data_IF_139223756574
#
_entry.id   IF_139223756574
#
_cell.length_a   1.000
_cell.length_b   1.000
_cell.length_c   1.000
_cell.angle_alpha   90.00
_cell.angle_beta   90.00
_cell.angle_gamma   90.00
#
_symmetry.space_group_name_H-M   'P 1'
#
loop_
_entity.id
_entity.type
_entity.pdbx_description
1 polymer ?
#
# COMPACT_ATOMS: atom_id res chain seq x y z
N UNK A 1 -16.08 -22.11 -2.01
CA UNK A 1 -15.98 -22.31 -3.65
C UNK A 1 -14.45 -21.16 -4.02
N UNK A 2 -14.48 -19.84 -3.46
CA UNK A 2 -13.36 -19.07 -3.70
C UNK A 2 -11.97 -19.52 -3.28
N UNK A 3 -11.51 -19.83 -1.82
CA UNK A 3 -9.85 -20.41 -1.58
C UNK A 3 -9.35 -21.70 -2.75
N UNK A 4 -10.93 -22.35 -2.80
CA UNK A 4 -10.52 -23.91 -3.76
C UNK A 4 -10.29 -23.24 -5.35
N UNK A 5 -10.88 -22.39 -5.85
CA UNK A 5 -10.54 -21.66 -7.13
C UNK A 5 -9.08 -21.52 -7.24
N UNK A 6 -8.58 -20.28 -6.23
CA UNK A 6 -7.75 -19.54 -5.95
C UNK A 6 -6.50 -20.43 -5.97
N UNK A 7 -6.54 -21.64 -4.71
CA UNK A 7 -5.62 -22.49 -5.04
C UNK A 7 -5.33 -23.42 -5.62
N UNK A 8 -6.46 -23.94 -6.98
CA UNK A 8 -6.27 -24.61 -8.07
C UNK A 8 -5.42 -23.44 -9.29
N UNK A 9 -5.46 -22.70 -9.38
CA UNK A 9 -5.20 -21.35 -10.06
C UNK A 9 -3.18 -21.08 -9.50
N UNK A 10 -3.19 -21.03 -8.38
CA UNK A 10 -1.46 -21.45 -7.87
C UNK A 10 -0.85 -21.90 -8.04
N UNK A 11 -1.42 -23.40 -8.07
CA UNK A 11 -0.77 -24.69 -8.40
C UNK A 11 -0.68 -25.24 -10.48
N UNK A 12 -1.39 -23.83 -11.00
CA UNK A 12 -1.56 -24.16 -12.25
C UNK A 12 0.03 -24.39 -13.08
N UNK A 13 0.35 -25.35 -13.71
CA UNK A 13 1.40 -25.87 -14.65
C UNK A 13 1.44 -25.20 -16.09
N UNK A 14 0.67 -25.15 -16.42
CA UNK A 14 0.36 -23.76 -17.55
C UNK A 14 0.72 -22.42 -17.06
N UNK A 15 0.10 -21.99 -16.12
CA UNK A 15 0.31 -20.67 -15.36
C UNK A 15 2.23 -20.34 -15.49
N UNK A 16 2.79 -21.61 -15.03
CA UNK A 16 4.03 -21.63 -15.00
C UNK A 16 5.32 -21.68 -16.14
N UNK A 17 4.78 -22.36 -16.92
CA UNK A 17 5.10 -22.61 -18.40
C UNK A 17 5.18 -21.10 -19.11
N UNK A 18 4.09 -20.65 -18.87
CA UNK A 18 3.77 -19.19 -19.69
C UNK A 18 4.40 -18.59 -18.90
N UNK A 19 4.37 -17.99 -17.51
CA UNK A 19 5.56 -17.08 -17.07
C UNK A 19 7.09 -17.50 -17.45
N UNK A 20 7.46 -18.66 -17.76
CA UNK A 20 8.64 -18.70 -18.25
C UNK A 20 9.12 -18.14 -19.83
N UNK A 21 8.07 -18.37 -20.48
CA UNK A 21 7.58 -18.43 -22.00
C UNK A 21 7.65 -16.69 -22.00
N UNK A 22 6.97 -15.78 -21.14
CA UNK A 22 6.95 -14.48 -20.74
C UNK A 22 8.11 -13.69 -20.77
N UNK A 23 8.90 -14.69 -19.51
CA UNK A 23 10.18 -14.04 -18.61
C UNK A 23 11.11 -13.87 -20.28
N UNK A 24 11.56 -15.14 -21.10
CA UNK A 24 12.77 -15.25 -22.01
C UNK A 24 12.16 -14.40 -22.70
N UNK A 25 10.87 -14.33 -23.62
CA UNK A 25 10.09 -13.41 -24.37
C UNK A 25 10.87 -11.66 -23.76
N UNK A 26 10.30 -11.32 -22.89
CA UNK A 26 9.85 -9.92 -21.99
C UNK A 26 12.17 -9.88 -22.12
N UNK A 27 12.81 -10.53 -21.25
CA UNK A 27 14.29 -9.91 -21.86
C UNK A 27 14.99 -10.19 -22.85
N UNK A 28 14.16 -10.81 -23.87
CA UNK A 28 15.17 -10.66 -25.60
C UNK A 28 14.48 -9.67 -26.03
N UNK A 29 13.36 -9.00 -25.44
CA UNK A 29 12.31 -7.95 -26.15
C UNK A 29 13.38 -6.38 -25.55
N UNK A 30 13.76 -6.49 -23.88
CA UNK A 30 14.47 -5.70 -23.87
C UNK A 30 15.69 -5.95 -24.09
N UNK A 31 16.69 -6.63 -24.05
CA UNK A 31 17.40 -6.93 -25.33
C UNK A 31 17.48 -6.14 -26.73
N UNK A 32 16.59 -6.46 -26.84
CA UNK A 32 16.27 -5.69 -28.28
C UNK A 32 16.07 -3.95 -28.18
N UNK A 33 15.54 -3.88 -27.22
CA UNK A 33 15.37 -1.70 -27.38
C UNK A 33 16.57 -1.12 -26.67
N UNK A 34 17.73 -1.83 -25.82
CA UNK A 34 18.69 -1.43 -25.23
C UNK A 34 19.94 -1.14 -25.92
N UNK A 35 19.91 0.49 -25.96
CA UNK A 35 21.19 0.79 -26.81
C UNK A 35 22.39 0.30 -26.42
N UNK A 36 23.05 0.06 -27.00
CA UNK A 36 24.31 -0.32 -26.30
C UNK A 36 25.63 0.53 -25.82
N UNK A 37 25.20 1.80 -25.51
CA UNK A 37 25.86 3.06 -25.37
C UNK A 37 25.06 3.44 -23.83
N UNK A 38 24.14 2.42 -23.28
CA UNK A 38 23.70 2.84 -21.67
C UNK A 38 24.32 1.59 -20.95
N UNK A 39 24.60 0.65 -21.57
CA UNK A 39 25.04 -0.59 -20.98
C UNK A 39 25.86 0.01 -20.13
N UNK A 40 26.24 -0.92 -18.63
CA UNK A 40 27.26 -0.90 -17.46
C UNK A 40 28.82 -1.27 -18.46
N UNK A 41 29.72 -0.82 -18.03
CA UNK A 41 31.23 -1.05 -18.40
C UNK A 41 31.50 -2.62 -18.14
N UNK A 42 30.74 -3.20 -17.03
CA UNK A 42 30.93 -4.95 -16.65
C UNK A 42 30.13 -5.76 -17.38
N UNK A 43 29.23 -5.17 -18.39
CA UNK A 43 28.16 -6.07 -18.72
C UNK A 43 28.57 -5.77 -20.53
N UNK A 44 30.01 -5.21 -21.11
CA UNK A 44 30.37 -5.41 -22.32
C UNK A 44 31.48 -5.37 -22.63
N UNK A 45 32.45 -6.38 -23.12
CA UNK A 45 34.16 -6.36 -23.02
C UNK A 45 34.69 -4.91 -23.80
N UNK A 46 34.92 -4.11 -22.95
CA UNK A 46 35.68 -2.47 -23.98
C UNK A 46 36.54 -2.81 -24.99
N UNK A 47 36.32 -2.41 -25.95
CA UNK A 47 37.01 -2.37 -27.12
C UNK A 47 36.66 -3.62 -28.08
N UNK A 48 35.43 -4.45 -28.59
CA UNK A 48 35.30 -4.58 -29.34
C UNK A 48 34.70 -4.46 -30.21
N UNK A 49 34.88 -4.82 -31.50
CA UNK A 49 34.41 -4.16 -33.01
C UNK A 49 32.87 -4.34 -33.15
N UNK A 50 32.55 -5.39 -32.27
CA UNK A 50 30.92 -6.37 -32.09
C UNK A 50 30.68 -6.29 -30.55
N UNK A 51 29.62 -5.96 -30.40
CA UNK A 51 28.67 -5.99 -29.03
C UNK A 51 29.26 -7.72 -28.41
N UNK A 52 30.30 -7.99 -27.56
CA UNK A 52 30.41 -9.04 -27.00
C UNK A 52 30.05 -8.72 -26.25
N UNK A 53 28.99 -9.45 -25.21
CA UNK A 53 29.29 -9.66 -23.41
C UNK A 53 29.72 -10.75 -22.75
N UNK A 54 30.73 -9.93 -21.77
CA UNK A 54 31.31 -10.38 -21.14
C UNK A 54 30.89 -11.56 -20.73
N UNK A 55 31.14 -12.50 -19.82
CA UNK A 55 31.12 -13.63 -18.95
C UNK A 55 30.48 -13.23 -17.81
N UNK A 56 30.12 -12.04 -17.23
CA UNK A 56 28.49 -11.54 -16.10
C UNK A 56 28.12 -11.09 -17.26
N UNK A 57 27.62 -10.24 -18.42
CA UNK A 57 26.94 -9.84 -19.04
C UNK A 57 25.69 -11.13 -19.93
N UNK A 58 26.76 -12.17 -19.99
CA UNK A 58 26.08 -13.29 -20.67
C UNK A 58 25.28 -13.94 -19.45
N UNK A 59 25.52 -14.11 -17.91
CA UNK A 59 25.07 -14.73 -16.56
C UNK A 59 23.64 -13.70 -16.48
N UNK A 60 24.34 -12.57 -16.36
CA UNK A 60 22.92 -11.50 -16.07
C UNK A 60 21.88 -11.57 -16.89
N UNK A 61 22.10 -11.58 -18.50
CA UNK A 61 20.80 -11.79 -19.71
C UNK A 61 20.34 -12.97 -19.64
N UNK A 62 21.31 -14.46 -19.35
CA UNK A 62 20.89 -15.79 -19.52
C UNK A 62 20.26 -16.25 -18.10
N UNK A 63 20.37 -15.89 -17.11
CA UNK A 63 19.97 -16.35 -15.74
C UNK A 63 19.47 -15.45 -14.86
N UNK A 64 19.87 -14.83 -14.86
CA UNK A 64 19.75 -13.33 -13.47
C UNK A 64 18.35 -12.70 -14.04
N UNK A 65 18.38 -11.97 -15.31
CA UNK A 65 17.44 -11.28 -15.74
C UNK A 65 15.84 -11.71 -15.78
N UNK A 66 15.77 -13.33 -16.47
CA UNK A 66 14.72 -14.56 -16.81
C UNK A 66 14.32 -14.47 -15.59
N UNK A 67 15.00 -14.90 -14.54
CA UNK A 67 14.71 -15.19 -12.99
C UNK A 67 14.10 -14.29 -12.22
N UNK A 68 14.97 -12.61 -12.60
CA UNK A 68 13.86 -11.75 -11.93
C UNK A 68 12.59 -11.66 -12.62
N UNK A 69 12.51 -11.76 -13.86
CA UNK A 69 11.47 -11.50 -14.58
C UNK A 69 9.89 -12.36 -14.21
N UNK A 70 10.61 -13.82 -13.96
CA UNK A 70 9.70 -15.11 -13.59
C UNK A 70 9.54 -14.46 -11.95
N UNK A 71 9.73 -14.32 -11.25
CA UNK A 71 9.53 -14.05 -9.66
C UNK A 71 8.58 -12.88 -10.31
N UNK A 72 8.93 -11.57 -10.36
CA UNK A 72 7.97 -10.58 -10.64
C UNK A 72 6.72 -10.87 -11.45
N UNK A 73 6.62 -11.77 -12.43
CA UNK A 73 5.36 -12.35 -13.25
C UNK A 73 4.61 -13.33 -12.04
N UNK A 74 5.37 -14.13 -11.31
CA UNK A 74 4.75 -15.49 -9.98
C UNK A 74 4.12 -14.38 -9.35
N UNK A 75 4.46 -13.58 -8.65
CA UNK A 75 4.45 -12.48 -7.82
C UNK A 75 3.36 -11.46 -7.97
N UNK A 76 2.99 -10.90 -9.31
CA UNK A 76 2.19 -10.62 -10.01
C UNK A 76 0.81 -11.33 -10.06
N UNK A 77 1.03 -12.74 -10.37
CA UNK A 77 0.15 -13.59 -10.31
C UNK A 77 -0.81 -13.88 -9.23
N UNK A 78 0.08 -13.65 -8.02
CA UNK A 78 -0.38 -13.88 -6.85
C UNK A 78 -1.52 -12.76 -6.20
N UNK A 79 -0.65 -11.60 -7.01
CA UNK A 79 -1.18 -10.42 -6.19
C UNK A 79 -2.70 -10.02 -7.17
N UNK A 80 -2.93 -10.36 -8.18
CA UNK A 80 -4.26 -10.49 -8.74
C UNK A 80 -5.00 -11.87 -8.44
N UNK A 81 -4.29 -13.04 -7.80
CA UNK A 81 -5.41 -14.03 -7.13
C UNK A 81 -5.77 -13.51 -5.52
N UNK A 82 -5.24 -12.61 -5.38
CA UNK A 82 -5.12 -11.92 -3.94
C UNK A 82 -6.37 -10.98 -3.93
N UNK A 83 -6.58 -10.06 -5.21
CA UNK A 83 -6.95 -8.77 -5.11
C UNK A 83 -8.26 -9.68 -5.64
N UNK A 84 -8.56 -10.88 -6.00
CA UNK A 84 -9.80 -11.74 -6.92
C UNK A 84 -10.14 -11.88 -5.54
N UNK A 85 -9.33 -12.25 -4.52
CA UNK A 85 -10.22 -13.02 -3.67
C UNK A 85 -11.00 -12.26 -2.99
N UNK A 86 -10.16 -11.24 -2.66
CA UNK A 86 -10.83 -10.12 -1.87
C UNK A 86 -11.92 -9.47 -2.37
N UNK A 87 -12.07 -9.37 -3.87
CA UNK A 87 -13.23 -8.80 -4.26
C UNK A 87 -14.63 -10.12 -4.31
N UNK A 88 -13.76 -11.18 -4.34
CA UNK A 88 -15.31 -11.88 -3.73
C UNK A 88 -15.97 -12.15 -2.44
N UNK A 89 -14.53 -11.75 -1.65
CA UNK A 89 -15.32 -11.83 -0.06
C UNK A 89 -16.20 -10.55 -0.07
N UNK A 90 -15.72 -9.41 -0.79
CA UNK A 90 -16.70 -8.04 -0.28
C UNK A 90 -18.15 -8.23 -1.40
N UNK A 91 -18.12 -9.08 -1.85
CA UNK A 91 -19.58 -9.69 -2.31
C UNK A 91 -20.32 -10.38 -1.36
N UNK A 92 -19.79 -10.78 -0.47
CA UNK A 92 -20.55 -11.45 0.14
C UNK A 92 -21.40 -10.85 1.44
N UNK A 93 -22.18 -11.53 2.25
CA UNK A 93 -22.94 -10.55 2.50
C UNK A 93 -22.46 -10.72 3.99
N UNK A 94 -21.05 -9.57 4.60
CA UNK A 94 -20.47 -9.40 5.65
C UNK A 94 -21.09 -8.75 6.46
N UNK A 95 -21.05 -9.16 7.45
CA UNK A 95 -21.80 -8.54 9.14
C UNK A 95 -20.65 -7.52 9.23
N UNK A 96 -20.78 -6.06 8.78
CA UNK A 96 -20.71 -5.34 9.03
C UNK A 96 -20.78 -4.76 10.14
N UNK A 97 -20.44 -4.16 11.37
CA UNK A 97 -21.08 -3.14 12.41
C UNK A 97 -20.31 -1.54 12.14
N UNK A 98 -21.19 -0.50 11.98
CA UNK A 98 -20.94 0.72 12.27
C UNK A 98 -20.23 0.93 13.03
N UNK A 99 -20.87 0.67 14.46
CA UNK A 99 -20.19 1.19 15.93
C UNK A 99 -18.84 0.65 16.19
N UNK A 100 -18.26 -0.29 15.69
CA UNK A 100 -17.35 -0.94 15.73
C UNK A 100 -15.84 0.29 15.63
N UNK A 101 -15.13 -0.02 16.93
CA UNK A 101 -13.59 0.94 17.16
C UNK A 101 -13.20 0.87 16.17
N UNK A 102 -13.04 -0.13 15.36
CA UNK A 102 -11.65 0.28 14.51
C UNK A 102 -12.07 1.22 13.34
N UNK A 103 -13.13 1.86 13.07
CA UNK A 103 -13.54 2.41 12.27
C UNK A 103 -13.75 1.68 10.62
N UNK A 104 -14.04 0.49 10.67
CA UNK A 104 -13.31 -0.45 9.01
C UNK A 104 -14.83 -0.92 9.39
N UNK A 105 -15.49 -1.52 10.26
CA UNK A 105 -16.48 -2.16 10.58
C UNK A 105 -16.07 -3.58 10.71
N UNK A 106 -15.12 -3.61 11.16
CA UNK A 106 -14.64 -5.26 11.51
C UNK A 106 -13.44 -5.74 10.28
N UNK A 107 -13.00 -4.85 9.39
CA UNK A 107 -12.07 -5.27 8.57
C UNK A 107 -10.74 -4.61 8.72
N UNK A 108 -10.09 -3.68 9.48
CA UNK A 108 -8.96 -3.63 10.09
C UNK A 108 -8.07 -4.55 10.60
N UNK A 109 -8.02 -5.58 10.30
CA UNK A 109 -7.20 -6.12 10.60
C UNK A 109 -6.49 -6.49 8.95
N UNK A 110 -7.16 -6.31 8.07
CA UNK A 110 -6.45 -6.25 6.48
C UNK A 110 -5.56 -5.46 6.60
N UNK A 111 -5.22 -4.00 6.76
CA UNK A 111 -4.40 -3.68 7.49
C UNK A 111 -2.69 -4.02 7.46
N UNK A 112 -2.67 -5.30 8.07
CA UNK A 112 -1.60 -6.47 8.44
C UNK A 112 -1.58 -6.97 7.42
N UNK A 113 -2.04 -7.28 6.59
CA UNK A 113 -2.07 -8.10 5.20
C UNK A 113 -1.13 -6.74 4.29
N UNK A 114 -0.99 -5.59 4.33
CA UNK A 114 -0.20 -4.71 3.51
C UNK A 114 1.42 -4.60 3.97
N UNK A 115 1.59 -5.61 5.36
CA UNK A 115 3.17 -5.69 5.68
C UNK A 115 3.63 -7.07 4.90
N UNK A 116 2.83 -7.65 4.37
CA UNK A 116 3.05 -8.99 3.09
C UNK A 116 4.11 -8.59 2.08
N UNK A 117 3.46 -7.00 1.68
CA UNK A 117 4.27 -6.31 0.44
C UNK A 117 5.46 -5.90 0.84
N UNK A 118 5.92 -5.76 1.80
CA UNK A 118 7.38 -4.74 2.49
C UNK A 118 8.44 -5.60 1.57
N UNK A 119 8.98 -7.00 1.70
CA UNK A 119 9.76 -7.05 0.59
C UNK A 119 9.97 -7.56 -0.66
N UNK A 120 8.51 -7.54 -1.52
CA UNK A 120 8.94 -6.73 -2.51
C UNK A 120 8.60 -5.29 -2.95
N UNK A 121 8.07 -4.18 -1.92
CA UNK A 121 8.50 -2.89 -2.23
C UNK A 121 10.24 -2.74 -2.22
N UNK A 122 10.57 -3.41 -0.91
CA UNK A 122 11.80 -3.47 -0.57
C UNK A 122 12.79 -3.32 -2.18
N UNK A 123 12.24 -4.78 -3.10
CA UNK A 123 12.58 -5.37 -4.33
C UNK A 123 12.58 -4.39 -5.05
N UNK A 124 11.79 -3.96 -5.85
CA UNK A 124 11.38 -2.96 -6.31
C UNK A 124 12.42 -1.69 -6.42
N UNK A 125 11.81 -1.39 -5.15
CA UNK A 125 12.89 0.15 -4.83
C UNK A 125 14.21 -0.20 -4.94
N UNK A 126 14.63 -1.19 -4.50
CA UNK A 126 16.36 -1.50 -4.66
C UNK A 126 16.70 -1.52 -6.76
N UNK A 127 15.62 -2.18 -7.46
CA UNK A 127 15.96 -2.38 -8.95
C UNK A 127 16.00 -0.67 -9.18
N UNK A 128 15.44 0.38 -9.00
CA UNK A 128 14.98 1.49 -9.71
C UNK A 128 16.69 2.57 -8.71
N UNK A 129 16.92 2.24 -7.50
CA UNK A 129 17.58 2.76 -6.55
C UNK A 129 19.15 2.01 -7.32
N UNK A 130 19.37 0.72 -7.66
CA UNK A 130 20.69 0.39 -8.14
C UNK A 130 20.67 1.32 -9.75
N UNK A 131 19.51 1.52 -10.69
CA UNK A 131 19.46 2.56 -11.74
C UNK A 131 19.84 3.51 -11.57
N UNK A 132 19.16 4.41 -10.52
CA UNK A 132 20.11 6.11 -10.28
C UNK A 132 21.37 6.24 -9.84
N UNK A 133 21.68 5.17 -9.27
CA UNK A 133 23.07 4.58 -8.45
C UNK A 133 24.14 4.65 -9.84
N UNK A 134 23.63 3.96 -10.95
CA UNK A 134 23.99 3.65 -12.30
C UNK A 134 24.13 5.50 -12.55
N UNK A 135 23.25 5.82 -12.81
CA UNK A 135 23.00 7.27 -13.65
C UNK A 135 24.01 8.41 -12.47
N UNK A 136 24.02 7.90 -11.27
CA UNK A 136 24.95 9.51 -10.46
C UNK A 136 26.75 9.03 -10.86
N UNK A 137 27.06 7.45 -11.00
CA UNK A 137 28.27 7.28 -11.08
C UNK A 137 28.64 7.76 -12.84
N UNK A 138 27.44 8.05 -14.03
CA UNK A 138 27.44 8.35 -15.21
C UNK A 138 27.47 9.91 -15.26
N UNK A 139 27.79 10.76 -14.15
CA UNK A 139 27.54 12.26 -14.11
C UNK A 139 26.47 12.55 -13.64
N UNK A 140 25.07 11.93 -13.64
CA UNK A 140 23.45 12.78 -13.64
C UNK A 140 23.54 13.31 -12.56
N UNK A 141 22.64 13.97 -12.28
CA UNK A 141 21.97 14.65 -10.91
C UNK A 141 21.57 13.76 -10.40
N UNK A 142 21.14 13.19 -9.07
CA UNK A 142 20.01 12.85 -8.25
C UNK A 142 18.67 13.40 -8.45
N UNK A 143 18.56 14.58 -8.71
CA UNK A 143 17.12 15.71 -8.87
C UNK A 143 16.45 15.50 -9.91
N UNK A 144 17.47 15.09 -11.16
CA UNK A 144 16.55 14.28 -12.21
C UNK A 144 15.52 13.07 -12.25
N UNK A 145 16.01 12.41 -11.47
CA UNK A 145 15.70 11.20 -10.98
C UNK A 145 14.36 10.91 -9.88
N UNK A 146 13.90 12.34 -9.15
CA UNK A 146 12.90 12.70 -8.64
C UNK A 146 11.97 12.27 -9.08
N UNK A 147 11.41 12.56 -10.30
CA UNK A 147 9.99 12.41 -10.97
C UNK A 147 9.91 10.67 -11.39
N UNK A 148 11.19 9.86 -11.26
CA UNK A 148 11.27 8.55 -11.19
C UNK A 148 10.93 7.78 -9.91
N UNK A 149 11.59 8.67 -8.56
CA UNK A 149 10.96 8.32 -7.08
C UNK A 149 9.83 8.54 -7.02
N UNK A 150 9.24 9.11 -7.27
CA UNK A 150 8.16 9.67 -7.27
C UNK A 150 6.73 8.91 -7.51
N UNK A 151 7.37 8.44 -9.25
CA UNK A 151 6.11 7.29 -10.17
C UNK A 151 6.38 6.18 -9.47
N UNK A 152 7.65 5.72 -9.23
CA UNK A 152 7.94 4.45 -8.41
C UNK A 152 7.07 4.60 -7.14
N UNK A 153 6.96 5.44 -6.68
CA UNK A 153 6.21 5.44 -5.21
C UNK A 153 4.95 5.36 -4.95
N UNK A 154 4.24 6.10 -6.26
CA UNK A 154 3.31 6.35 -6.47
C UNK A 154 2.55 4.89 -7.50
N UNK A 155 3.53 3.99 -7.95
CA UNK A 155 3.06 2.82 -8.64
C UNK A 155 2.75 1.95 -7.40
N UNK A 156 4.05 1.80 -6.41
CA UNK A 156 3.51 0.53 -5.37
C UNK A 156 2.84 1.20 -4.28
N UNK A 157 2.05 2.27 -4.34
CA UNK A 157 1.25 2.86 -3.20
C UNK A 157 -0.32 2.20 -3.99
N UNK A 158 -0.67 2.31 -5.38
CA UNK A 158 -1.54 2.09 -5.98
C UNK A 158 -1.53 0.95 -6.33
N UNK A 159 -0.49 -0.20 -6.43
CA UNK A 159 -0.13 -1.41 -7.07
C UNK A 159 -0.62 -2.31 -6.04
N UNK A 160 -0.45 -1.98 -4.29
CA UNK A 160 -0.55 -2.48 -3.11
C UNK A 160 -1.65 -2.47 -2.44
N UNK A 161 -2.21 -0.81 -2.75
CA UNK A 161 -3.52 -0.78 -2.14
C UNK A 161 -5.00 -0.82 -2.95
N UNK A 162 -4.66 -1.22 -4.13
CA UNK A 162 -5.51 -1.74 -5.30
C UNK A 162 -6.39 -3.02 -4.56
N UNK A 163 -5.81 -4.25 -3.88
CA UNK A 163 -6.62 -5.17 -3.69
C UNK A 163 -7.76 -4.80 -2.15
N UNK A 164 -7.40 -4.02 -1.92
CA UNK A 164 -8.09 -3.23 -0.40
C UNK A 164 -9.23 -2.55 -0.88
N UNK A 165 -9.59 -1.69 -1.97
CA UNK A 165 -10.56 -1.19 -2.47
C UNK A 165 -11.72 -1.67 -3.15
N UNK A 166 -11.61 -3.00 -2.94
CA UNK A 166 -12.28 -3.74 -3.37
C UNK A 166 -13.78 -3.62 -1.66
N UNK A 167 -13.07 -3.45 -0.66
CA UNK A 167 -14.25 -3.05 -0.06
C UNK A 167 -14.77 -1.62 0.40
N UNK A 168 -14.47 -0.75 -0.37
CA UNK A 168 -14.87 0.89 -0.47
C UNK A 168 -16.66 0.86 -0.52
N UNK A 169 -17.05 0.10 -1.79
CA UNK A 169 -18.62 0.09 -1.88
C UNK A 169 -19.61 -0.36 -0.66
N UNK A 170 -18.88 -1.53 0.38
CA UNK A 170 -19.52 -1.73 1.56
C UNK A 170 -19.28 -0.85 2.48
N UNK A 171 -18.16 -0.12 3.10
CA UNK A 171 -17.67 0.55 3.95
C UNK A 171 -18.64 1.71 3.67
N UNK A 172 -19.01 2.33 2.64
CA UNK A 172 -19.67 4.00 2.09
C UNK A 172 -20.85 3.21 2.78
N UNK A 173 -21.77 2.31 1.97
CA UNK A 173 -23.38 2.16 2.49
C UNK A 173 -23.46 1.38 3.94
N UNK A 174 -22.07 0.93 4.50
CA UNK A 174 -21.89 0.99 6.12
C UNK A 174 -22.47 2.17 6.64
N UNK A 175 -21.60 3.19 6.23
CA UNK A 175 -21.43 4.71 6.79
C UNK A 175 -22.67 5.15 7.01
N UNK A 176 -23.14 5.10 5.26
CA UNK A 176 -24.73 5.66 5.23
C UNK A 176 -25.58 5.27 6.18
N UNK A 177 -25.72 3.95 6.01
CA UNK A 177 -26.78 3.06 6.36
C UNK A 177 -26.57 3.40 8.37
N UNK A 178 -24.93 3.59 8.90
CA UNK A 178 -25.02 3.42 10.02
C UNK A 178 -25.26 4.98 10.57
N UNK A 179 -24.71 5.71 9.53
CA UNK A 179 -25.45 7.65 10.53
C UNK A 179 -26.60 7.70 10.14
N UNK A 180 -27.62 7.48 9.55
CA UNK A 180 -29.05 7.18 9.60
C UNK A 180 -29.55 6.63 10.53
N UNK A 181 -29.08 5.17 11.03
CA UNK A 181 -29.70 4.36 12.17
C UNK A 181 -29.21 5.21 13.26
N UNK A 182 -27.84 5.09 13.66
CA UNK A 182 -27.07 5.69 15.14
C UNK A 182 -27.30 7.82 15.07
N UNK A 183 -27.29 7.67 13.89
CA UNK A 183 -28.18 9.98 13.91
C UNK A 183 -28.93 9.69 14.29
N UNK A 184 -30.06 8.74 14.03
CA UNK A 184 -31.75 9.03 14.80
C UNK A 184 -31.69 8.79 16.03
N UNK A 185 -30.92 7.26 16.46
CA UNK A 185 -30.36 7.33 18.22
C UNK A 185 -29.89 8.19 18.92
N UNK A 186 -28.75 8.78 18.38
CA UNK A 186 -28.01 10.27 19.02
C UNK A 186 -28.93 11.74 19.14
N UNK A 187 -30.03 11.44 17.83
CA UNK A 187 -31.00 12.95 17.98
C UNK A 187 -32.05 12.67 19.20
N UNK A 188 -32.50 11.25 19.33
CA UNK A 188 -33.49 11.09 19.87
C UNK A 188 -33.30 11.60 21.80
N UNK A 189 -31.68 11.07 22.11
CA UNK A 189 -31.30 10.79 23.32
C UNK A 189 -31.42 12.70 23.36
N UNK A 190 -30.34 13.18 22.62
CA UNK A 190 -30.28 14.73 22.48
C UNK A 190 -31.25 15.47 22.94
N UNK A 191 -32.54 14.93 22.02
CA UNK A 191 -33.32 15.77 22.46
C UNK A 191 -33.96 15.61 24.04
N UNK A 192 -34.69 14.29 24.16
CA UNK A 192 -34.60 14.13 26.03
C UNK A 192 -33.77 14.62 27.02
N UNK A 193 -32.51 14.88 26.38
CA UNK A 193 -31.16 15.09 27.17
C UNK A 193 -31.38 17.08 27.37
N UNK A 194 -31.83 17.51 26.34
CA UNK A 194 -31.96 18.93 26.03
C UNK A 194 -33.74 19.37 26.92
N UNK A 195 -34.42 18.52 26.96
CA UNK A 195 -35.77 18.85 27.47
C UNK A 195 -35.48 18.67 29.04
N UNK A 196 -34.90 17.70 29.27
CA UNK A 196 -34.73 17.42 30.76
C UNK A 196 -33.98 18.78 31.58
N UNK A 197 -32.32 18.84 30.83
CA UNK A 197 -31.34 19.45 31.54
C UNK A 197 -31.49 20.85 31.05
N UNK A 198 -31.89 21.46 29.51
CA UNK A 198 -31.27 22.82 29.16
C UNK A 198 -33.01 23.47 29.14
N UNK A 199 -34.23 22.91 29.09
CA UNK A 199 -35.58 24.02 29.10
C UNK A 199 -36.00 24.12 30.30
N UNK A 200 -35.77 22.76 30.80
CA UNK A 200 -36.31 23.15 32.67
C UNK A 200 -35.17 24.23 33.20
N UNK A 201 -35.11 25.10 33.93
CA UNK A 201 -34.58 25.94 34.61
C UNK A 201 -33.55 25.68 35.84
N UNK A 202 -33.64 24.21 36.06
CA UNK A 202 -32.57 23.65 37.45
C UNK A 202 -31.60 24.30 37.47
N UNK A 203 -30.76 25.27 38.12
CA UNK A 203 -29.82 25.08 38.93
C UNK A 203 -28.81 24.38 38.83
N UNK A 204 -27.72 24.14 37.71
CA UNK A 204 -26.80 22.97 38.26
C UNK A 204 -26.06 22.88 39.61
N UNK A 205 -27.12 21.90 40.33
CA UNK A 205 -27.30 21.74 41.34
C UNK A 205 -25.80 20.72 41.91
N UNK A 206 -25.29 20.49 43.27
CA UNK A 206 -24.29 18.99 43.50
C UNK A 206 -24.85 17.62 42.86
N UNK A 207 -26.38 17.25 42.78
CA UNK A 207 -27.04 16.21 42.67
C UNK A 207 -26.92 16.10 40.98
N UNK A 208 -27.50 17.51 39.83
CA UNK A 208 -26.73 17.26 38.41
C UNK A 208 -25.48 16.42 38.30
N UNK A 209 -24.73 16.88 38.76
CA UNK A 209 -23.20 16.35 38.60
C UNK A 209 -23.00 14.34 38.75
N UNK A 210 -24.01 14.10 39.64
CA UNK A 210 -23.80 12.80 40.39
C UNK A 210 -24.90 11.92 39.20
N UNK A 211 -25.82 12.89 38.07
CA UNK A 211 -26.63 11.93 37.42
C UNK A 211 -25.90 11.14 36.30
N UNK A 212 -26.66 10.21 35.80
CA UNK A 212 -26.19 8.99 34.78
C UNK A 212 -26.75 9.37 33.80
N UNK A 213 -27.45 10.23 33.01
CA UNK A 213 -27.46 10.91 32.40
C UNK A 213 -26.43 12.00 31.06
N UNK A 214 -25.85 12.23 31.67
CA UNK A 214 -24.67 12.58 31.43
C UNK A 214 -23.58 11.68 30.83
N UNK A 215 -23.27 10.85 31.96
CA UNK A 215 -22.02 9.14 31.33
C UNK A 215 -23.21 8.81 29.94
N UNK A 216 -24.59 8.38 30.24
CA UNK A 216 -25.31 7.44 29.39
C UNK A 216 -25.33 8.53 27.94
N UNK A 217 -25.10 9.59 27.79
CA UNK A 217 -24.93 10.47 26.34
C UNK A 217 -23.74 10.99 25.87
N UNK A 218 -22.75 10.86 27.18
CA UNK A 218 -21.21 10.63 26.91
C UNK A 218 -21.13 9.67 25.80
N UNK A 219 -21.50 8.24 26.94
CA UNK A 219 -21.23 6.84 26.34
C UNK A 219 -21.96 6.76 24.49
N UNK A 220 -23.11 6.91 24.57
CA UNK A 220 -23.52 7.18 23.54
C UNK A 220 -23.63 7.69 22.58
N UNK A 221 -22.92 9.30 22.26
CA UNK A 221 -22.24 10.28 21.37
C UNK A 221 -21.01 9.08 20.68
N UNK A 222 -20.35 8.76 21.92
CA UNK A 222 -19.24 7.90 21.27
C UNK A 222 -18.95 6.80 20.46
N UNK A 223 -20.21 5.87 20.63
CA UNK A 223 -20.93 4.98 19.88
C UNK A 223 -21.28 5.49 18.61
N UNK A 224 -21.95 6.55 18.66
CA UNK A 224 -22.06 7.46 17.22
C UNK A 224 -21.63 7.80 16.64
N UNK A 225 -20.31 8.68 17.38
CA UNK A 225 -18.49 9.04 16.41
C UNK A 225 -17.84 8.19 15.75
N UNK A 226 -18.29 6.71 16.54
CA UNK A 226 -17.44 5.82 15.40
C UNK A 226 -17.77 5.66 14.52
N UNK A 227 -19.30 5.66 13.77
CA UNK A 227 -19.63 5.88 13.16
C UNK A 227 -19.30 6.80 12.04
N UNK A 228 -19.43 8.12 12.64
CA UNK A 228 -18.76 9.24 11.49
C UNK A 228 -17.91 9.12 11.24
N UNK A 229 -16.96 8.80 11.73
CA UNK A 229 -15.17 8.48 11.67
C UNK A 229 -14.61 6.81 10.77
N UNK A 230 -16.00 6.14 10.62
CA UNK A 230 -15.86 5.34 9.51
C UNK A 230 -15.22 5.09 8.47
N UNK A 231 -14.27 4.79 8.10
CA UNK A 231 -12.81 5.04 7.07
C UNK A 231 -13.16 4.32 5.24
N UNK A 232 -13.34 5.19 4.48
CA UNK A 232 -13.65 4.03 3.40
C UNK A 232 -12.63 2.84 2.42
N UNK A 233 -11.02 2.99 3.08
CA UNK A 233 -10.17 1.95 3.19
C UNK A 233 -10.01 1.48 4.09
N UNK A 234 -10.13 0.13 4.29
CA UNK A 234 -9.60 -0.46 5.56
C UNK A 234 -8.44 -0.95 5.82
N UNK A 235 -7.25 0.04 5.32
CA UNK A 235 -5.79 0.11 5.54
C UNK A 235 -5.29 1.28 6.46
N UNK A 236 -4.79 1.42 7.43
CA UNK A 236 -4.28 2.62 8.49
C UNK A 236 -3.39 3.53 7.65
N UNK A 237 -3.32 4.71 8.01
CA UNK A 237 -1.95 5.05 8.08
C UNK A 237 -0.82 4.68 7.84
N UNK A 238 -1.09 3.90 9.55
CA UNK A 238 0.58 3.60 9.75
C UNK A 238 0.74 2.46 8.85
N UNK A 239 0.04 1.47 8.61
CA UNK A 239 0.83 0.57 7.15
C UNK A 239 1.16 1.26 6.16
N UNK A 240 0.44 2.47 5.76
CA UNK A 240 0.84 3.45 4.48
C UNK A 240 2.44 3.96 4.52
N UNK A 241 2.09 4.30 5.73
CA UNK A 241 3.99 4.93 6.08
C UNK A 241 4.99 4.06 6.42
N UNK A 242 4.40 2.91 7.19
CA UNK A 242 5.63 1.91 6.66
C UNK A 242 5.34 1.14 5.51
N UNK A 243 5.03 0.83 4.13
CA UNK A 243 5.12 0.93 3.08
C UNK A 243 5.69 1.80 2.21
N UNK A 244 5.27 3.51 2.52
CA UNK A 244 6.62 4.46 1.76
C UNK A 244 7.39 4.25 2.52
N UNK A 245 8.08 4.02 3.92
CA UNK A 245 9.39 3.96 4.60
C UNK A 245 10.59 2.75 3.76
N UNK A 246 9.60 1.53 3.78
CA UNK A 246 10.33 0.54 3.27
C UNK A 246 10.62 0.52 1.69
N UNK A 247 9.85 1.13 1.25
CA UNK A 247 9.74 1.28 -0.30
C UNK A 247 11.19 3.06 -0.40
N UNK A 248 11.25 3.48 0.28
CA UNK A 248 12.37 5.03 0.51
C UNK A 248 13.54 4.33 1.02
N UNK A 249 13.83 3.33 1.88
CA UNK A 249 14.84 2.38 1.93
C UNK A 249 15.99 2.38 1.63
N UNK A 250 15.88 1.97 0.14
CA UNK A 250 16.90 1.28 -0.82
C UNK A 250 17.54 2.75 -1.72
N UNK A 251 16.83 3.39 -1.47
CA UNK A 251 17.11 4.94 -2.35
C UNK A 251 17.82 5.70 -1.02
N UNK A 252 18.52 5.42 0.61
CA UNK A 252 18.97 5.88 1.42
C UNK A 252 20.59 5.53 0.93
N UNK A 253 20.90 4.99 0.34
CA UNK A 253 22.67 4.85 -0.05
C UNK A 253 22.49 5.28 -1.44
N UNK A 254 22.09 5.74 -1.98
CA UNK A 254 21.91 6.55 -3.21
C UNK A 254 21.69 8.45 -2.92
N UNK A 255 20.85 8.48 -1.42
CA UNK A 255 20.94 9.88 -1.17
C UNK A 255 22.72 9.90 -0.76
N UNK A 256 22.93 9.38 0.45
CA UNK A 256 24.10 9.60 0.83
C UNK A 256 25.40 9.57 0.03
N UNK A 257 25.11 8.65 -1.09
CA UNK A 257 26.30 9.52 -1.98
C UNK A 257 26.36 10.96 -2.92
N UNK A 258 25.17 11.24 -3.28
CA UNK A 258 25.10 12.39 -3.63
C UNK A 258 24.97 13.93 -3.21
N UNK A 259 24.68 13.53 -1.17
CA UNK A 259 24.21 14.59 -0.89
C UNK A 259 24.99 14.36 0.82
N UNK A 260 25.78 15.50 1.43
CA UNK A 260 26.14 15.29 2.72
C UNK A 260 24.89 14.52 3.88
N UNK A 261 25.94 13.55 4.62
CA UNK A 261 24.57 12.94 5.58
C UNK A 261 24.14 14.10 6.60
N UNK A 262 24.75 15.27 6.76
CA UNK A 262 24.25 15.90 7.80
C UNK A 262 22.90 16.85 6.95
N UNK A 263 22.69 17.16 5.62
CA UNK A 263 22.21 17.70 5.15
C UNK A 263 20.49 16.82 5.10
N UNK A 264 20.90 15.56 4.49
CA UNK A 264 19.66 14.55 4.61
C UNK A 264 18.76 14.51 6.08
N UNK A 265 19.68 14.58 7.02
CA UNK A 265 19.11 14.35 8.52
C UNK A 265 17.89 15.47 8.76
N UNK A 266 18.71 16.60 8.31
CA UNK A 266 17.77 17.90 8.72
C UNK A 266 16.25 17.96 8.01
N UNK A 267 16.89 17.21 6.79
CA UNK A 267 15.40 17.33 5.95
C UNK A 267 14.34 16.24 6.25
N UNK A 268 15.16 15.27 6.61
CA UNK A 268 14.20 13.61 7.05
C UNK A 268 13.30 14.47 8.53
N UNK A 269 13.89 15.09 9.71
CA UNK A 269 13.40 15.79 10.69
C UNK A 269 12.42 16.20 10.21
N UNK A 270 12.25 17.61 8.99
CA UNK A 270 11.16 18.73 8.96
C UNK A 270 10.45 17.65 8.20
N UNK A 271 9.87 16.06 7.66
CA UNK A 271 9.11 15.54 7.02
C UNK A 271 8.60 14.86 8.09
N UNK A 272 8.84 14.78 9.24
CA UNK A 272 8.02 13.62 10.44
C UNK A 272 7.75 14.82 11.48
N UNK A 273 7.83 15.96 11.31
CA UNK A 273 7.47 16.87 12.25
C UNK A 273 6.24 17.48 11.10
#
# INVERSE_FOLDING_TARGET
VAFASTRRFLNSVWVEILAVLCAYGAVAALAAMLAVKDLPKWYICPGSRSPVYTAAGQWHVFVSLPLLVLLVLGWMWRHFLWWRLLSRISKLNLRLIPAHPDHAGGLRFLSGALRGYWPLSFAFASIFAGRIANQLQAGRSLYDSRFLIAALLAFVLTLFLMPFTAFVPNLFKLKERGAHDYGRLGRALGEEFELKWLRERESVTGAALESQDFSATTDLYSIVSNVYRIVYLPVTFGAVRELIVVTLVPFLPVALWAVPFEVLIASIGKLFL
#
